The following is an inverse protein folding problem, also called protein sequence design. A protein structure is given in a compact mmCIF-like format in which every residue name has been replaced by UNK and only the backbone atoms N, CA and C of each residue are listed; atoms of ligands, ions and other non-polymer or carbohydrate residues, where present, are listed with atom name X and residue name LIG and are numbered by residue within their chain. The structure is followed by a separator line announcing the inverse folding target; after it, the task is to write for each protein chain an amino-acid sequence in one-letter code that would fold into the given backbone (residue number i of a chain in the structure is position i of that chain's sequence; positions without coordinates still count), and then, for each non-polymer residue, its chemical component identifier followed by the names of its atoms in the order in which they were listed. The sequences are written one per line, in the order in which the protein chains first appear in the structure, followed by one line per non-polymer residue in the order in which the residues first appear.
data_IF_695239195904
#
_entry.id   IF_695239195904
#
_cell.length_a   1.000
_cell.length_b   1.000
_cell.length_c   1.000
_cell.angle_alpha   90.00
_cell.angle_beta   90.00
_cell.angle_gamma   90.00
#
_symmetry.space_group_name_H-M   'P 1'
#
loop_
_entity.id
_entity.type
_entity.pdbx_description
1 polymer ?
#
# COMPACT_ATOMS: atom_id res chain seq x y z
N UNK A 1 -16.11 6.85 -17.25
CA UNK A 1 -15.10 6.78 -16.30
C UNK A 1 -15.69 5.75 -15.29
N UNK A 2 -15.02 4.96 -14.62
CA UNK A 2 -16.04 3.89 -13.53
C UNK A 2 -16.40 4.50 -12.45
N UNK A 3 -17.52 4.31 -12.16
CA UNK A 3 -18.14 5.04 -10.55
C UNK A 3 -17.33 4.43 -9.33
N UNK A 4 -16.31 3.58 -9.72
CA UNK A 4 -15.44 3.26 -8.65
C UNK A 4 -14.63 3.83 -7.68
N UNK A 5 -14.81 4.13 -6.21
CA UNK A 5 -13.78 4.92 -5.70
C UNK A 5 -13.27 4.17 -4.80
N UNK A 6 -11.66 4.59 -4.48
CA UNK A 6 -10.81 4.21 -3.84
C UNK A 6 -9.76 5.11 -2.73
N UNK A 7 -9.55 4.34 -1.53
CA UNK A 7 -8.11 5.11 -0.45
C UNK A 7 -7.29 5.17 -1.41
N UNK A 8 -6.34 5.93 -1.53
CA UNK A 8 -5.13 5.84 -1.88
C UNK A 8 -3.78 6.59 -1.01
N UNK A 9 -3.29 5.60 -0.53
CA UNK A 9 -1.80 5.58 0.49
C UNK A 9 -1.20 6.22 -0.41
N UNK A 10 -0.68 7.80 -0.38
CA UNK A 10 0.88 8.17 -0.95
C UNK A 10 1.92 8.08 0.00
N UNK A 11 3.14 7.22 -0.19
CA UNK A 11 4.46 7.64 0.89
C UNK A 11 5.33 8.42 -0.34
N UNK A 12 6.23 9.32 0.12
CA UNK A 12 7.13 9.94 -0.25
C UNK A 12 8.33 9.21 0.47
N UNK A 13 9.07 9.14 -1.24
CA UNK A 13 10.22 8.00 -1.01
C UNK A 13 11.57 8.80 -0.64
N UNK A 14 11.54 9.97 -0.25
CA UNK A 14 12.71 10.79 0.30
C UNK A 14 12.48 10.60 1.73
N UNK A 15 11.38 10.83 2.61
CA UNK A 15 11.17 10.66 3.93
C UNK A 15 11.10 8.91 4.23
N UNK A 16 10.60 8.31 3.81
CA UNK A 16 10.84 6.47 3.89
C UNK A 16 12.56 6.45 4.20
N UNK A 17 13.00 6.84 2.91
CA UNK A 17 14.50 6.67 3.37
C UNK A 17 15.41 7.36 4.17
N UNK A 18 14.89 8.53 4.56
CA UNK A 18 15.54 9.37 5.63
C UNK A 18 14.78 9.03 6.94
N UNK A 19 13.61 8.17 6.96
CA UNK A 19 13.48 7.48 8.35
C UNK A 19 13.73 6.67 8.54
N UNK A 20 14.21 5.43 7.49
CA UNK A 20 14.81 4.27 7.21
C UNK A 20 13.79 2.91 7.25
N UNK A 21 12.17 3.54 7.13
CA UNK A 21 10.99 2.99 6.98
C UNK A 21 11.01 2.19 5.88
N UNK A 22 12.16 1.94 4.54
CA UNK A 22 11.49 1.62 3.49
C UNK A 22 11.30 0.08 4.10
N UNK A 23 11.71 -0.82 5.03
CA UNK A 23 11.05 -1.75 5.06
C UNK A 23 9.67 -1.99 5.21
N UNK A 24 9.67 -1.22 6.73
CA UNK A 24 7.89 -1.02 6.99
C UNK A 24 6.57 -1.42 5.62
N UNK A 25 7.47 -0.20 4.69
CA UNK A 25 6.71 -0.21 3.86
C UNK A 25 6.27 -1.60 3.10
N UNK A 26 7.46 -1.75 3.13
CA UNK A 26 7.12 -3.39 1.95
C UNK A 26 6.65 -4.47 2.92
N UNK A 27 6.51 -4.03 4.12
CA UNK A 27 5.89 -5.13 5.04
C UNK A 27 4.53 -5.20 4.95
N UNK A 28 4.14 -4.01 5.01
CA UNK A 28 2.53 -3.20 4.75
C UNK A 28 2.01 -3.51 3.53
N UNK A 29 2.67 -3.42 2.28
CA UNK A 29 2.57 -3.98 1.28
C UNK A 29 2.31 -5.57 0.90
N UNK A 30 3.20 -6.42 1.62
CA UNK A 30 3.06 -8.18 1.74
C UNK A 30 1.33 -8.42 2.42
N UNK A 31 1.55 -7.82 3.91
CA UNK A 31 0.55 -7.71 4.58
C UNK A 31 -0.86 -7.31 4.24
N UNK A 32 -0.89 -6.71 3.31
CA UNK A 32 -2.02 -5.99 2.31
C UNK A 32 -2.21 -6.91 1.15
N UNK A 33 -1.13 -7.60 0.44
CA UNK A 33 -1.55 -8.36 -0.89
C UNK A 33 -1.66 -9.71 -0.39
N UNK A 34 -1.73 -10.27 1.23
CA UNK A 34 -1.98 -12.29 1.14
C UNK A 34 -3.54 -12.05 0.60
N UNK A 35 -3.29 -13.79 0.14
CA UNK A 35 -4.87 -14.27 -0.47
C UNK A 35 -5.66 -15.04 0.76
N UNK A 36 -6.71 -14.98 0.81
CA UNK A 36 -7.56 -15.23 1.28
C UNK A 36 -7.91 -14.65 2.64
N UNK A 37 -7.74 -12.74 2.72
CA UNK A 37 -8.10 -12.49 4.31
C UNK A 37 -8.93 -12.69 4.66
N UNK A 38 -9.55 -12.31 5.55
CA UNK A 38 -11.09 -11.59 6.32
C UNK A 38 -11.70 -10.80 5.80
N UNK A 39 -12.62 -10.75 5.46
CA UNK A 39 -13.48 -9.80 5.22
C UNK A 39 -13.32 -8.36 5.49
N UNK A 40 -13.11 -8.64 7.24
CA UNK A 40 -12.88 -7.33 7.81
C UNK A 40 -11.75 -6.52 7.99
N UNK A 41 -10.58 -7.24 6.70
CA UNK A 41 -9.24 -6.29 6.70
C UNK A 41 -9.58 -5.63 5.04
N UNK A 42 -9.27 -4.12 5.03
CA UNK A 42 -8.84 -3.51 3.93
C UNK A 42 -8.38 -4.16 2.93
N UNK A 43 -9.01 -4.02 1.91
CA UNK A 43 -8.20 -5.08 0.14
C UNK A 43 -7.49 -4.13 -0.21
N UNK A 44 -6.44 -4.71 -0.76
CA UNK A 44 -5.55 -3.75 -2.10
C UNK A 44 -5.67 -4.20 -3.08
N UNK A 45 -5.96 -3.10 -3.69
CA UNK A 45 -6.55 -3.38 -5.18
C UNK A 45 -5.06 -3.11 -6.41
N UNK A 46 -4.75 -2.47 -5.83
CA UNK A 46 -3.36 -2.34 -6.65
C UNK A 46 -1.88 -1.32 -5.89
N UNK A 47 -0.90 -1.66 -6.14
CA UNK A 47 -0.02 -0.60 -5.29
C UNK A 47 1.50 -0.73 -6.66
N UNK A 48 1.71 1.00 -7.05
CA UNK A 48 2.45 1.09 -8.20
C UNK A 48 3.48 2.30 -7.20
N UNK A 49 4.55 2.86 -8.32
CA UNK A 49 5.33 3.95 -7.70
C UNK A 49 5.85 4.82 -8.85
N UNK A 50 5.88 5.77 -8.84
CA UNK A 50 6.54 6.86 -10.40
C UNK A 50 7.94 6.76 -9.93
N UNK A 51 8.76 6.99 -11.13
CA UNK A 51 10.17 7.40 -11.03
C UNK A 51 10.32 8.73 -9.93
#
# INVERSE_FOLDING_TARGET
GSERLFAVKVLKKDVLFQDEDTESAMVERRVLGLVGRPHFLTSLYCAFQTE
#
